data_IF_594586118130
#
_entry.id   IF_594586118130
#
_cell.length_a   1.000
_cell.length_b   1.000
_cell.length_c   1.000
_cell.angle_alpha   90.00
_cell.angle_beta   90.00
_cell.angle_gamma   90.00
#
_symmetry.space_group_name_H-M   'P 1'
#
loop_
_entity.id
_entity.type
_entity.pdbx_description
1 polymer ?
#
# COMPACT_ATOMS: atom_id res chain seq x y z
N UNK A 1 20.04 -1.54 0.33
CA UNK A 1 18.94 -0.95 -0.68
C UNK A 1 17.82 -0.76 0.03
N UNK A 2 17.08 0.03 0.29
CA UNK A 2 15.93 1.21 1.28
C UNK A 2 15.08 -0.21 0.51
N UNK A 3 13.95 -0.82 1.89
CA UNK A 3 12.96 -0.99 1.42
C UNK A 3 11.82 -0.34 1.21
N UNK A 4 10.82 -0.50 -0.01
CA UNK A 4 9.54 -0.03 -0.31
C UNK A 4 8.42 -0.59 0.22
N UNK A 5 7.69 0.22 0.77
CA UNK A 5 6.38 -0.35 0.95
C UNK A 5 5.06 0.39 0.47
N UNK A 6 4.20 0.12 -0.28
CA UNK A 6 2.91 0.88 -1.06
C UNK A 6 1.79 -0.03 0.00
N UNK A 7 1.13 1.21 0.19
CA UNK A 7 -0.95 0.69 0.95
C UNK A 7 -1.11 2.01 0.21
N UNK A 8 -2.65 1.35 -0.42
CA UNK A 8 -3.26 1.33 -1.16
C UNK A 8 -4.84 0.57 -1.09
N UNK A 9 -5.80 1.59 -0.58
CA UNK A 9 -7.00 1.14 -0.81
C UNK A 9 -7.90 0.56 -2.04
N UNK A 10 -8.77 -0.40 -2.43
CA UNK A 10 -9.34 -0.70 -3.00
C UNK A 10 -10.34 -0.20 -3.94
N UNK A 11 -11.02 0.66 -2.79
CA UNK A 11 -12.48 1.59 -3.23
C UNK A 11 -11.95 3.13 -3.29
N UNK A 12 -10.34 3.58 -3.29
CA UNK A 12 -10.11 5.01 -3.48
C UNK A 12 -10.56 5.58 -4.87
N UNK A 13 -11.49 6.39 -4.72
CA UNK A 13 -12.03 7.10 -6.14
C UNK A 13 -11.62 8.02 -6.24
N UNK A 14 -10.78 8.49 -5.91
CA UNK A 14 -10.07 9.76 -6.17
C UNK A 14 -8.80 9.26 -6.87
N UNK A 15 -7.88 7.78 -6.74
CA UNK A 15 -6.66 7.51 -7.36
C UNK A 15 -7.17 5.90 -7.46
N UNK A 16 -7.04 5.39 -8.49
CA UNK A 16 -7.63 4.22 -8.91
C UNK A 16 -6.32 3.14 -8.05
N UNK A 17 -6.98 1.95 -7.75
CA UNK A 17 -6.24 1.02 -6.79
C UNK A 17 -5.18 0.32 -8.18
N UNK A 18 -5.82 0.49 -9.34
CA UNK A 18 -4.65 0.11 -10.37
C UNK A 18 -3.63 0.90 -10.71
N UNK A 19 -3.53 2.16 -10.00
CA UNK A 19 -2.33 2.90 -10.26
C UNK A 19 -1.10 2.66 -9.15
N UNK A 20 -1.48 2.29 -7.98
CA UNK A 20 -0.60 1.88 -6.91
C UNK A 20 0.42 0.11 -7.87
N UNK A 21 -0.57 -0.78 -8.43
CA UNK A 21 -0.12 -2.03 -8.77
C UNK A 21 0.61 -1.57 -9.96
N UNK A 22 0.43 -0.55 -10.59
CA UNK A 22 0.92 -0.15 -11.95
C UNK A 22 2.80 -0.01 -11.02
N UNK A 23 2.90 1.24 -10.20
CA UNK A 23 3.97 1.85 -9.40
C UNK A 23 4.86 0.70 -8.88
N UNK A 24 4.11 -0.38 -8.40
CA UNK A 24 4.45 -1.46 -7.66
C UNK A 24 4.88 -2.19 -8.45
N UNK A 25 4.62 -2.32 -9.94
CA UNK A 25 5.40 -3.02 -10.82
C UNK A 25 6.54 -2.86 -11.71
N UNK A 26 6.62 -1.59 -11.44
CA UNK A 26 7.33 -0.56 -12.72
C UNK A 26 8.74 -0.45 -11.30
N UNK A 27 8.62 -0.70 -10.34
CA UNK A 27 9.70 -0.40 -9.15
C UNK A 27 10.76 -1.66 -9.35
N UNK A 28 12.18 -1.65 -9.79
CA UNK A 28 12.90 -2.70 -10.42
C UNK A 28 13.68 -3.58 -8.60
N UNK A 29 13.07 -2.56 -7.93
CA UNK A 29 13.80 -3.46 -6.68
C UNK A 29 12.88 -4.50 -6.25
N UNK A 30 13.76 -5.70 -5.88
CA UNK A 30 12.65 -6.96 -4.75
C UNK A 30 12.80 -6.79 -3.76
N UNK A 31 13.00 -6.13 -2.90
CA UNK A 31 12.44 -5.16 -1.86
C UNK A 31 11.24 -4.75 -1.75
N UNK A 32 10.38 -4.70 -1.78
CA UNK A 32 9.13 -3.84 -2.05
C UNK A 32 8.09 -4.78 -1.34
N UNK A 33 6.74 -4.26 -1.27
CA UNK A 33 5.20 -5.03 -1.09
C UNK A 33 4.45 -3.73 -0.70
N UNK A 34 3.43 -4.38 -1.58
CA UNK A 34 1.86 -3.42 -1.78
C UNK A 34 0.76 -4.08 -0.80
N UNK A 35 0.46 -3.07 0.26
CA UNK A 35 -0.33 -3.79 1.07
C UNK A 35 -1.86 -3.06 0.50
N UNK A 36 -2.31 -4.10 0.06
CA UNK A 36 -3.91 -3.94 -0.52
C UNK A 36 -4.84 -3.95 0.67
N UNK A 37 -5.41 -2.87 0.75
CA UNK A 37 -6.51 -2.55 2.29
C UNK A 37 -8.09 -3.14 1.20
N UNK A 38 -8.66 -3.85 1.42
CA UNK A 38 -10.16 -4.31 0.57
C UNK A 38 -10.67 -3.44 1.05
N UNK A 39 -12.22 -2.28 0.49
CA UNK A 39 -12.44 -2.18 0.97
C UNK A 39 -12.22 -0.67 1.55
N UNK A 40 -11.06 -0.05 1.19
CA UNK A 40 -10.51 0.99 2.02
C UNK A 40 -10.34 2.07 0.63
N UNK A 41 -10.72 3.30 1.11
CA UNK A 41 -11.29 4.35 0.32
C UNK A 41 -10.10 5.29 0.20
N UNK A 42 -10.07 6.22 -0.38
CA UNK A 42 -8.73 7.41 -0.45
C UNK A 42 -8.13 7.88 1.24
N UNK A 43 -9.26 8.26 2.16
CA UNK A 43 -8.25 8.62 2.82
C UNK A 43 -8.54 7.45 4.11
N UNK A 44 -7.86 7.83 5.16
CA UNK A 44 -8.10 6.62 6.68
C UNK A 44 -7.79 5.64 6.65
N UNK A 45 -6.73 5.05 5.72
CA UNK A 45 -6.23 3.82 5.47
C UNK A 45 -5.74 3.61 7.16
N UNK A 46 -5.05 4.38 8.12
CA UNK A 46 -4.61 3.76 9.26
C UNK A 46 -5.40 3.53 10.03
N UNK A 47 -6.83 3.83 9.77
CA UNK A 47 -8.03 2.94 10.63
C UNK A 47 -7.81 1.62 10.24
N UNK A 48 -7.76 0.79 9.57
CA UNK A 48 -7.45 -0.28 9.08
C UNK A 48 -6.11 -1.37 9.66
N UNK A 49 -6.53 -2.58 10.25
CA UNK A 49 -5.63 -3.19 10.84
C UNK A 49 -4.19 -4.01 9.87
N UNK A 50 -4.43 -3.72 8.49
CA UNK A 50 -4.04 -4.26 7.78
C UNK A 50 -2.81 -2.76 7.55
N UNK A 51 -3.20 -1.84 7.48
CA UNK A 51 -2.45 -0.73 7.50
C UNK A 51 -1.47 -1.01 8.47
N UNK A 52 -2.17 -0.72 10.02
CA UNK A 52 -0.77 -0.97 11.51
C UNK A 52 -0.24 -2.10 11.20
N UNK A 53 -0.66 -3.51 10.91
CA UNK A 53 0.47 -4.49 10.98
C UNK A 53 1.60 -4.44 9.75
N UNK A 54 1.01 -3.39 8.37
CA UNK A 54 2.33 -3.07 7.49
C UNK A 54 3.27 -1.74 8.27
N UNK A 55 2.84 -1.44 8.93
CA UNK A 55 3.71 -0.32 9.42
C UNK A 55 4.35 -0.55 10.46
N UNK A 56 3.73 -1.62 11.13
CA UNK A 56 4.84 -2.42 12.59
C UNK A 56 6.47 -2.84 11.75
N UNK A 57 5.65 -3.92 10.59
CA UNK A 57 6.82 -4.63 9.85
C UNK A 57 7.28 -4.22 9.40
N UNK A 58 7.20 -2.40 8.59
CA UNK A 58 8.12 -1.71 8.09
C UNK A 58 8.71 -0.84 9.05
N UNK A 59 8.94 -0.43 10.42
CA UNK A 59 9.87 -0.06 11.06
C UNK A 59 10.59 -0.72 12.01
N UNK A 60 10.35 -2.49 12.21
CA UNK A 60 11.25 -3.22 12.52
C UNK A 60 12.36 -3.13 11.60
#
# INVERSE_FOLDING_TARGET
MPNIYIFHGTDDEVIPYESAKKLYNSIPQKNKKLYTIEGAGHNYLQDFDIFKKGMANALD
#
